data_IF_283598037150
#
_entry.id   IF_283598037150
#
_cell.length_a   1.000
_cell.length_b   1.000
_cell.length_c   1.000
_cell.angle_alpha   90.00
_cell.angle_beta   90.00
_cell.angle_gamma   90.00
#
_symmetry.space_group_name_H-M   'P 1'
#
loop_
_entity.id
_entity.type
_entity.pdbx_description
1 polymer ?
#
# COMPACT_ATOMS: atom_id res chain seq x y z
N UNK A 1 7.43 1.45 -20.83
CA UNK A 1 6.67 0.69 -21.30
C UNK A 1 6.75 -0.07 -19.91
N UNK A 2 7.61 -0.49 -19.00
CA UNK A 2 7.51 -0.80 -17.87
C UNK A 2 6.05 -0.20 -16.61
N UNK A 3 6.24 1.25 -16.76
CA UNK A 3 5.06 1.88 -16.13
C UNK A 3 3.79 1.22 -16.46
N UNK A 4 3.26 1.12 -17.78
CA UNK A 4 1.83 0.44 -17.85
C UNK A 4 2.29 -0.57 -17.82
N UNK A 5 2.95 -1.74 -17.49
CA UNK A 5 2.75 -2.93 -17.02
C UNK A 5 2.34 -3.26 -15.53
N UNK A 6 3.32 -2.43 -15.13
CA UNK A 6 2.60 -2.37 -13.44
C UNK A 6 0.96 -1.81 -12.89
N UNK A 7 0.74 -0.71 -13.95
CA UNK A 7 -0.41 0.07 -14.13
C UNK A 7 -1.47 -1.18 -14.65
N UNK A 8 -0.99 -1.85 -15.39
CA UNK A 8 -1.84 -3.37 -15.91
C UNK A 8 -1.99 -4.51 -15.33
N UNK A 9 -0.74 -4.54 -13.89
CA UNK A 9 -1.04 -5.74 -13.37
C UNK A 9 -0.22 -5.00 -12.15
N UNK A 10 -0.67 -4.79 -11.24
CA UNK A 10 -0.50 -4.26 -9.91
C UNK A 10 -0.09 -5.29 -9.07
N UNK A 11 -0.17 -6.55 -9.42
CA UNK A 11 0.03 -7.26 -8.50
C UNK A 11 1.32 -8.10 -8.79
N UNK A 12 1.81 -8.30 -9.75
CA UNK A 12 3.28 -8.31 -9.90
C UNK A 12 4.45 -7.59 -9.59
N UNK A 13 4.29 -6.26 -9.15
CA UNK A 13 5.06 -5.51 -8.81
C UNK A 13 6.24 -6.31 -7.28
N UNK A 14 5.78 -6.73 -6.90
CA UNK A 14 6.64 -7.44 -5.75
C UNK A 14 7.58 -8.13 -6.69
N UNK A 15 7.21 -8.85 -7.40
CA UNK A 15 8.37 -10.00 -8.11
C UNK A 15 8.74 -9.11 -9.18
N UNK A 16 8.64 -8.02 -10.32
CA UNK A 16 9.38 -7.07 -10.85
C UNK A 16 10.02 -6.62 -9.98
N UNK A 17 10.01 -5.97 -8.79
CA UNK A 17 11.25 -5.39 -8.14
C UNK A 17 12.01 -6.72 -7.15
N UNK A 18 11.86 -8.26 -7.51
CA UNK A 18 12.86 -8.78 -7.21
C UNK A 18 14.00 -8.82 -8.51
N UNK A 19 13.32 -8.89 -9.63
CA UNK A 19 13.98 -9.06 -10.88
C UNK A 19 15.45 -8.24 -11.30
N UNK A 20 15.91 -7.29 -10.86
CA UNK A 20 16.89 -6.69 -10.77
C UNK A 20 17.12 -4.91 -10.50
N UNK A 21 18.29 -4.33 -10.48
CA UNK A 21 18.48 -3.25 -9.82
C UNK A 21 17.53 -2.26 -10.38
N UNK A 22 17.83 -2.16 -11.73
CA UNK A 22 16.81 -1.34 -12.63
C UNK A 22 15.80 -1.36 -12.76
N UNK A 23 15.05 -2.58 -12.70
CA UNK A 23 13.43 -2.66 -12.80
C UNK A 23 13.17 -2.23 -11.48
N UNK A 24 13.98 -2.74 -10.17
CA UNK A 24 13.60 -2.10 -8.73
C UNK A 24 13.55 -0.53 -8.62
N UNK A 25 14.58 -0.11 -9.05
CA UNK A 25 14.25 1.76 -8.74
C UNK A 25 13.10 1.97 -9.85
N UNK A 26 12.79 1.39 -11.01
CA UNK A 26 11.82 1.96 -11.91
C UNK A 26 10.35 1.86 -11.28
N UNK A 27 10.24 0.45 -10.81
CA UNK A 27 9.39 -0.20 -9.60
C UNK A 27 9.01 0.94 -8.41
N UNK A 28 9.76 1.35 -7.90
CA UNK A 28 9.63 2.11 -6.27
C UNK A 28 9.38 3.43 -6.96
N UNK A 29 10.29 4.04 -7.97
CA UNK A 29 9.92 5.18 -8.88
C UNK A 29 8.48 5.33 -8.87
N UNK A 30 7.87 4.42 -9.50
CA UNK A 30 6.36 4.60 -9.83
C UNK A 30 5.67 4.47 -8.93
N UNK A 31 5.79 3.68 -7.64
CA UNK A 31 5.40 3.65 -6.57
C UNK A 31 5.35 4.86 -5.82
N UNK A 32 6.38 5.76 -5.67
CA UNK A 32 6.39 7.13 -5.04
C UNK A 32 5.64 8.00 -5.88
N UNK A 33 5.61 8.09 -7.14
CA UNK A 33 4.44 8.74 -7.89
C UNK A 33 3.13 8.99 -7.50
N UNK A 34 2.66 9.72 -7.04
CA UNK A 34 1.08 10.23 -6.60
C UNK A 34 0.74 9.87 -8.17
N UNK A 35 0.64 8.62 -8.42
CA UNK A 35 -0.74 7.88 -9.63
C UNK A 35 -2.07 7.58 -8.80
N UNK A 36 -3.07 8.44 -9.30
CA UNK A 36 -4.51 8.81 -8.81
C UNK A 36 -5.14 7.35 -9.07
N UNK A 37 -4.44 6.21 -8.99
CA UNK A 37 -5.11 5.00 -9.04
C UNK A 37 -5.78 4.81 -7.85
N UNK A 38 -6.45 4.85 -7.67
CA UNK A 38 -7.27 4.84 -6.37
C UNK A 38 -7.16 2.83 -5.81
N UNK A 39 -6.40 2.95 -5.39
CA UNK A 39 -6.06 1.64 -4.34
C UNK A 39 -6.72 1.44 -2.63
N UNK A 40 -7.10 2.26 -2.20
CA UNK A 40 -8.02 2.08 -1.45
C UNK A 40 -9.18 2.27 -1.40
N UNK A 41 -10.02 1.22 -1.22
CA UNK A 41 -11.59 0.81 -1.28
C UNK A 41 -12.15 1.64 0.10
N UNK A 42 -11.93 1.23 1.40
CA UNK A 42 -12.61 1.74 2.12
C UNK A 42 -11.12 2.06 3.57
N UNK A 43 -11.51 2.79 4.29
CA UNK A 43 -11.02 3.56 5.85
C UNK A 43 -11.98 3.03 6.75
N UNK A 44 -11.72 2.48 7.90
CA UNK A 44 -12.67 2.18 9.04
C UNK A 44 -11.50 2.84 10.05
N UNK A 45 -12.58 3.43 10.93
CA UNK A 45 -11.95 3.84 11.93
C UNK A 45 -12.77 3.47 13.11
N UNK A 46 -11.70 2.51 14.33
CA UNK A 46 -12.13 2.07 15.36
C UNK A 46 -11.53 2.43 17.04
N UNK A 47 -12.27 2.57 17.82
CA UNK A 47 -11.69 3.14 19.32
C UNK A 47 -12.34 1.95 19.96
N UNK A 48 -10.88 1.82 20.18
CA UNK A 48 -11.32 0.33 21.55
C UNK A 48 -11.00 1.11 22.53
N UNK A 49 -12.25 1.00 23.96
CA UNK A 49 -11.86 1.81 24.90
C UNK A 49 -11.78 0.70 26.01
N UNK A 50 -10.19 0.43 26.50
CA UNK A 50 -9.45 -0.82 27.90
C UNK A 50 -10.15 0.10 29.18
N UNK A 51 -11.18 -0.29 29.80
CA UNK A 51 -11.66 -0.07 30.96
C UNK A 51 -12.02 1.12 31.43
N UNK A 52 -12.74 1.13 32.13
CA UNK A 52 -13.29 2.49 33.01
C UNK A 52 -12.12 3.62 33.83
N UNK A 53 -11.32 2.70 34.05
CA UNK A 53 -10.36 3.19 34.78
C UNK A 53 -9.51 3.49 34.37
N UNK A 54 -8.59 3.43 32.84
CA UNK A 54 -7.69 3.41 32.38
C UNK A 54 -7.98 4.10 30.91
N UNK A 55 -7.88 5.08 31.18
CA UNK A 55 -8.02 5.77 29.66
C UNK A 55 -7.14 5.53 28.50
N UNK A 56 -6.65 4.62 28.63
CA UNK A 56 -5.80 4.22 26.63
C UNK A 56 -6.50 3.78 25.90
N UNK A 57 -7.06 4.95 25.12
CA UNK A 57 -7.93 5.02 23.56
C UNK A 57 -7.08 4.37 22.73
N UNK A 58 -7.09 3.57 22.37
CA UNK A 58 -6.79 2.85 21.02
C UNK A 58 -7.57 3.10 19.99
N UNK A 59 -6.64 4.04 19.25
CA UNK A 59 -7.41 3.75 17.86
C UNK A 59 -6.80 2.71 17.01
N UNK A 60 -7.62 2.03 16.28
CA UNK A 60 -7.37 1.32 15.06
C UNK A 60 -7.66 2.24 14.26
N UNK A 61 -6.86 1.77 13.02
CA UNK A 61 -7.38 2.23 11.51
C UNK A 61 -7.29 0.53 10.82
N UNK A 62 -8.18 0.89 9.99
CA UNK A 62 -8.36 -0.18 9.18
C UNK A 62 -8.66 0.11 7.89
N UNK A 63 -7.81 -0.63 6.75
CA UNK A 63 -7.85 -0.06 5.24
C UNK A 63 -8.28 -1.19 4.58
N UNK A 64 -9.38 -0.98 3.52
CA UNK A 64 -9.43 -1.90 2.59
C UNK A 64 -9.24 -1.97 1.77
N UNK A 65 -8.46 -3.11 0.76
CA UNK A 65 -7.54 -2.25 -0.77
C UNK A 65 -7.92 -4.16 -1.41
N UNK A 66 -8.09 -3.50 -2.71
CA UNK A 66 -8.51 -4.72 -3.71
C UNK A 66 -7.37 -5.78 -3.37
N UNK A 67 -7.42 -7.01 -3.73
CA UNK A 67 -6.55 -8.09 -4.29
C UNK A 67 -5.40 -7.87 -4.73
N UNK A 68 -5.77 -7.29 -6.10
CA UNK A 68 -4.82 -6.77 -7.41
C UNK A 68 -3.63 -5.83 -7.11
N UNK A 69 -4.38 -5.37 -5.80
CA UNK A 69 -3.44 -3.90 -5.35
C UNK A 69 -2.56 -3.73 -4.61
N UNK A 70 -2.83 -4.59 -3.78
CA UNK A 70 -2.49 -5.27 -2.03
C UNK A 70 -0.98 -4.98 -2.01
N UNK A 71 -0.13 -5.18 -3.19
CA UNK A 71 1.15 -5.56 -3.50
C UNK A 71 1.48 -4.02 -3.61
N UNK A 72 0.97 -3.55 -4.53
CA UNK A 72 1.04 -2.21 -4.69
C UNK A 72 1.08 -1.26 -3.57
N UNK A 73 0.40 -1.26 -3.04
CA UNK A 73 0.07 -0.16 -1.80
C UNK A 73 0.57 -0.89 -0.61
N UNK A 74 1.34 -1.72 -0.54
CA UNK A 74 2.00 -2.50 0.76
C UNK A 74 3.13 -1.68 0.63
N UNK A 75 3.97 -1.89 -1.14
CA UNK A 75 5.09 -1.47 -1.23
C UNK A 75 5.01 0.11 -1.22
N UNK A 76 4.26 1.06 -1.70
CA UNK A 76 3.63 2.12 -1.31
C UNK A 76 3.68 2.96 0.50
N UNK A 77 3.60 2.15 1.37
CA UNK A 77 3.70 1.88 3.03
C UNK A 77 5.06 2.09 3.25
N UNK A 78 5.89 0.71 2.22
CA UNK A 78 7.62 0.63 2.58
C UNK A 78 7.95 1.72 2.64
N UNK A 79 7.70 2.32 1.05
CA UNK A 79 8.51 2.94 0.87
C UNK A 79 8.65 4.85 1.30
N UNK A 80 7.35 4.87 1.72
CA UNK A 80 6.71 6.06 2.57
C UNK A 80 7.52 6.31 3.93
N UNK A 81 8.46 5.17 4.53
CA UNK A 81 9.09 4.98 5.88
C UNK A 81 9.68 6.13 6.06
#
# INVERSE_FOLDING_TARGET
>A
LMWKIIESAPEVVSDLRLTSRVIRSIVDEHAQLQINIPIIDEITFEWEFKDWINALRKLSVSIKVSECTVNMFELRLKLNK
#
